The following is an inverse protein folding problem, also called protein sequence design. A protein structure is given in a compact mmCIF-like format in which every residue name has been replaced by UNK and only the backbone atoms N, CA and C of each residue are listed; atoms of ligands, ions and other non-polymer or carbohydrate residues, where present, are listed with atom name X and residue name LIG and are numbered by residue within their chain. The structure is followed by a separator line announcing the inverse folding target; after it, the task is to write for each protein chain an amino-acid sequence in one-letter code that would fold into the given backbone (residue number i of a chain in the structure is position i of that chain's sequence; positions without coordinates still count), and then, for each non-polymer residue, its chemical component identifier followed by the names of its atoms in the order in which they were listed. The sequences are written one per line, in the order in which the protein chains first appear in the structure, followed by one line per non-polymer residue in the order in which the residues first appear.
data_IF_571653359765
#
_entry.id   IF_571653359765
#
_cell.length_a   1.000
_cell.length_b   1.000
_cell.length_c   1.000
_cell.angle_alpha   90.00
_cell.angle_beta   90.00
_cell.angle_gamma   90.00
#
_symmetry.space_group_name_H-M   'P 1'
#
loop_
_entity.id
_entity.type
_entity.pdbx_description
1 polymer ?
#
# COMPACT_ATOMS: atom_id res chain seq x y z
N UNK A 1 0.41 -50.83 -13.83
CA UNK A 1 -0.09 -49.74 -13.43
C UNK A 1 -0.21 -48.76 -12.33
N UNK A 2 -0.54 -49.31 -10.75
CA UNK A 2 -0.60 -49.04 -10.21
C UNK A 2 0.23 -47.91 -9.10
N UNK A 3 1.41 -48.70 -9.35
CA UNK A 3 2.49 -47.74 -8.81
C UNK A 3 2.70 -46.05 -9.50
N UNK A 4 2.32 -45.94 -10.06
CA UNK A 4 2.35 -44.88 -10.99
C UNK A 4 1.50 -43.63 -11.05
N UNK A 5 -0.02 -44.23 -10.46
CA UNK A 5 -0.83 -43.05 -9.76
C UNK A 5 -0.82 -42.68 -8.29
N UNK A 6 0.20 -43.26 -7.29
CA UNK A 6 0.36 -42.76 -6.12
C UNK A 6 1.67 -41.88 -6.41
N UNK A 7 2.67 -41.77 -6.99
CA UNK A 7 3.64 -40.95 -6.90
C UNK A 7 3.24 -39.43 -7.11
N UNK A 8 2.31 -39.60 -8.11
CA UNK A 8 1.67 -37.95 -8.45
C UNK A 8 0.78 -37.52 -7.28
N UNK A 9 0.13 -37.91 -6.86
CA UNK A 9 -0.99 -37.49 -5.52
C UNK A 9 0.09 -37.19 -4.39
N UNK A 10 1.15 -37.67 -3.89
CA UNK A 10 2.07 -37.33 -3.26
C UNK A 10 2.91 -36.41 -2.67
N UNK A 11 3.31 -35.71 -4.77
CA UNK A 11 3.55 -34.54 -5.27
C UNK A 11 3.47 -33.57 -4.74
N UNK A 12 1.74 -33.36 -5.10
CA UNK A 12 1.14 -32.42 -5.46
C UNK A 12 0.17 -31.91 -4.21
N UNK A 13 0.52 -32.75 -2.88
CA UNK A 13 0.12 -32.15 -1.63
C UNK A 13 1.37 -31.49 -1.02
N UNK A 14 2.85 -31.79 -1.51
CA UNK A 14 3.93 -31.26 -1.24
C UNK A 14 4.23 -29.84 -1.65
N UNK A 15 3.05 -29.60 -3.06
CA UNK A 15 3.33 -28.55 -3.35
C UNK A 15 2.69 -27.51 -2.93
N UNK A 16 1.39 -27.95 -2.26
CA UNK A 16 0.20 -27.32 -1.99
C UNK A 16 1.05 -26.93 -0.53
N UNK A 17 1.57 -27.58 0.14
CA UNK A 17 2.20 -27.14 1.82
C UNK A 17 3.56 -26.13 1.86
N UNK A 18 3.97 -25.73 0.36
CA UNK A 18 5.04 -24.58 0.28
C UNK A 18 4.68 -23.54 -0.05
N UNK A 19 3.36 -23.65 -0.45
CA UNK A 19 2.65 -22.58 -0.02
C UNK A 19 2.48 -21.68 0.93
N UNK A 20 3.84 -21.03 1.15
CA UNK A 20 3.59 -20.25 2.40
C UNK A 20 2.35 -18.87 2.01
N UNK A 21 1.29 -18.96 3.20
CA UNK A 21 0.69 -17.17 2.90
C UNK A 21 1.65 -16.46 2.98
N UNK A 22 1.93 -15.79 1.53
CA UNK A 22 2.96 -14.24 1.99
C UNK A 22 1.21 -13.38 3.06
N UNK A 23 2.22 -13.67 4.46
CA UNK A 23 1.43 -12.61 5.22
C UNK A 23 1.27 -11.36 4.57
N UNK A 24 0.08 -10.89 3.73
CA UNK A 24 -0.37 -9.43 4.18
C UNK A 24 -0.38 -8.23 5.23
N UNK A 25 1.19 -8.25 5.51
CA UNK A 25 1.27 -6.96 6.61
C UNK A 25 0.65 -5.83 5.81
N UNK A 26 -0.56 -5.12 6.78
CA UNK A 26 -1.35 -4.23 6.87
C UNK A 26 -1.07 -3.17 7.73
N UNK A 27 -0.99 -1.90 7.56
CA UNK A 27 -1.23 -1.04 8.22
C UNK A 27 -2.64 -0.67 9.01
N UNK A 28 -2.63 -0.54 10.47
CA UNK A 28 -3.70 -0.54 10.77
C UNK A 28 -4.40 0.68 11.07
N UNK A 29 -5.91 1.33 10.52
CA UNK A 29 -6.22 2.52 10.77
C UNK A 29 -6.73 3.31 9.19
N UNK A 30 -6.12 4.51 9.47
CA UNK A 30 -6.40 5.22 7.85
C UNK A 30 -6.10 6.24 7.79
N UNK A 31 -5.14 6.51 6.43
CA UNK A 31 -4.25 7.50 5.56
C UNK A 31 -5.37 8.50 4.96
N UNK A 32 -5.58 9.22 5.10
CA UNK A 32 -6.76 10.43 4.51
C UNK A 32 -6.06 11.32 3.36
N UNK A 33 -6.74 11.59 2.38
CA UNK A 33 -6.05 12.88 1.75
C UNK A 33 -7.02 13.45 0.96
N UNK A 34 -7.01 14.80 0.29
CA UNK A 34 -8.25 15.47 -0.19
C UNK A 34 -7.35 15.38 -1.61
N UNK A 35 -8.87 15.66 -2.76
CA UNK A 35 -8.16 15.83 -3.88
C UNK A 35 -9.09 16.89 -4.83
N UNK A 36 -8.82 17.12 -6.06
CA UNK A 36 -10.02 18.41 -6.50
C UNK A 36 -10.24 19.38 -5.85
N UNK A 37 -11.13 20.09 -5.85
CA UNK A 37 -11.95 21.14 -4.87
C UNK A 37 -12.27 20.87 -3.79
N UNK A 38 -11.59 20.07 -3.08
CA UNK A 38 -11.36 19.81 -1.43
C UNK A 38 -12.42 18.58 -0.97
N UNK A 39 -12.64 17.24 -2.10
CA UNK A 39 -13.01 16.01 -1.82
C UNK A 39 -12.07 15.04 -0.95
N UNK A 40 -12.31 14.53 0.06
CA UNK A 40 -11.60 14.36 1.19
C UNK A 40 -12.03 12.20 0.62
N UNK A 41 -11.00 11.62 0.45
CA UNK A 41 -10.86 10.00 0.46
C UNK A 41 -9.86 9.46 1.28
N UNK A 42 -10.05 8.31 1.46
CA UNK A 42 -8.63 7.19 2.62
C UNK A 42 -8.61 6.18 1.87
N UNK A 43 -7.25 5.76 2.55
CA UNK A 43 -6.86 3.98 2.70
C UNK A 43 -7.14 3.74 3.80
N UNK A 44 -8.01 2.95 3.59
CA UNK A 44 -8.29 1.74 4.63
C UNK A 44 -7.36 0.50 5.09
N UNK A 45 -6.59 0.75 6.40
CA UNK A 45 -5.91 -0.40 7.21
C UNK A 45 -5.15 -0.98 5.45
N UNK A 46 -4.02 0.24 4.99
CA UNK A 46 -3.44 0.12 3.48
C UNK A 46 -2.31 -1.51 3.72
N UNK A 47 -1.76 -1.95 3.06
CA UNK A 47 -0.73 -2.68 2.96
C UNK A 47 0.76 -2.09 2.94
N UNK A 48 1.42 -2.73 3.79
CA UNK A 48 2.38 -2.21 4.24
C UNK A 48 3.44 -3.21 2.89
N UNK A 49 5.20 -2.35 2.85
CA UNK A 49 5.76 -2.40 1.84
C UNK A 49 5.66 -2.58 -0.08
N UNK A 50 4.16 -2.09 0.30
CA UNK A 50 3.65 -1.90 -0.89
C UNK A 50 3.58 -0.38 -1.74
N UNK A 51 3.86 -0.17 -3.02
CA UNK A 51 3.62 1.31 -3.49
C UNK A 51 2.06 1.43 -3.96
N UNK A 52 1.01 2.20 -3.33
CA UNK A 52 0.29 2.52 -3.53
C UNK A 52 0.28 3.65 -4.39
N UNK A 53 -0.38 3.56 -5.82
CA UNK A 53 -1.01 4.97 -6.29
C UNK A 53 -1.95 5.19 -5.68
N UNK A 54 -2.22 6.59 -5.41
CA UNK A 54 -3.63 7.40 -4.83
C UNK A 54 -3.89 7.24 -6.07
N UNK A 55 -5.79 6.69 -5.64
CA UNK A 55 -6.65 6.48 -6.88
C UNK A 55 -7.21 7.77 -7.47
N UNK A 56 -7.36 8.78 -6.35
CA UNK A 56 -7.55 10.14 -7.22
C UNK A 56 -6.52 10.87 -7.97
N UNK A 57 -5.33 10.68 -7.73
CA UNK A 57 -4.34 11.18 -8.02
C UNK A 57 -3.37 11.26 -9.25
N UNK A 58 -3.86 12.37 -9.79
CA UNK A 58 -2.77 12.74 -11.32
C UNK A 58 -1.64 12.89 -11.55
N UNK A 59 -1.44 12.80 -12.79
CA UNK A 59 -0.09 13.88 -12.97
C UNK A 59 -0.22 15.58 -12.97
N UNK A 60 -1.57 15.96 -13.49
CA UNK A 60 -2.01 17.38 -13.38
C UNK A 60 -2.87 17.57 -12.36
N UNK A 61 -3.68 16.62 -11.49
CA UNK A 61 -4.36 16.54 -10.49
C UNK A 61 -3.67 15.78 -9.20
N UNK A 62 -3.13 16.33 -8.44
CA UNK A 62 -2.35 15.34 -7.29
C UNK A 62 -3.72 15.54 -6.33
N UNK A 63 -3.48 14.49 -5.24
CA UNK A 63 -4.37 14.37 -3.66
C UNK A 63 -2.73 15.20 -3.09
N UNK A 64 -3.18 16.05 -1.65
CA UNK A 64 -2.99 16.78 -1.32
C UNK A 64 -3.77 16.67 0.71
N UNK A 65 -2.95 17.63 1.43
CA UNK A 65 -3.38 17.24 2.95
C UNK A 65 -3.05 16.46 3.57
N UNK A 66 -2.29 15.36 3.34
CA UNK A 66 -1.85 13.91 3.51
C UNK A 66 -2.18 13.97 5.68
N UNK A 67 -2.83 13.25 5.92
CA UNK A 67 -3.15 12.54 7.13
C UNK A 67 -2.79 11.05 7.55
N UNK A 68 -1.70 10.63 8.35
CA UNK A 68 -1.57 9.73 8.75
C UNK A 68 -2.46 9.03 10.07
N UNK A 69 -3.03 8.64 9.88
CA UNK A 69 -4.09 7.67 11.35
C UNK A 69 -3.94 6.48 11.19
N UNK A 70 -2.83 6.27 10.39
CA UNK A 70 -2.81 4.66 10.51
C UNK A 70 -1.85 4.68 11.71
N UNK A 71 -1.11 3.45 12.09
CA UNK A 71 0.05 2.80 13.13
C UNK A 71 1.05 2.86 12.66
N UNK A 72 1.45 2.59 11.36
CA UNK A 72 2.61 2.48 10.41
C UNK A 72 3.32 4.20 9.64
N UNK A 73 4.31 3.91 9.76
CA UNK A 73 4.98 5.27 9.10
C UNK A 73 4.87 5.07 7.66
N UNK A 74 3.95 6.47 6.89
CA UNK A 74 3.89 6.65 5.59
C UNK A 74 5.01 6.94 5.22
N UNK A 75 5.37 7.02 3.92
CA UNK A 75 6.52 7.53 3.19
C UNK A 75 5.47 7.88 1.68
N UNK A 76 5.72 9.10 1.69
CA UNK A 76 4.93 9.88 0.10
C UNK A 76 5.95 10.21 -0.48
N UNK A 77 5.18 10.18 -1.87
CA UNK A 77 6.38 10.39 -2.76
C UNK A 77 5.41 11.50 -4.12
N UNK A 78 5.91 11.84 -4.47
CA UNK A 78 5.41 12.99 -5.69
C UNK A 78 4.43 12.20 -6.97
N UNK A 79 5.64 11.47 -7.36
CA UNK A 79 5.43 10.93 -8.79
C UNK A 79 4.48 9.67 -8.37
N UNK A 80 4.00 8.90 -9.74
CA UNK A 80 3.28 7.24 -9.52
C UNK A 80 3.99 6.59 -9.09
N UNK A 81 3.84 5.59 -8.92
CA UNK A 81 4.25 3.95 -9.00
C UNK A 81 5.35 4.46 -7.61
N UNK A 82 5.86 5.25 -6.61
CA UNK A 82 6.48 5.34 -6.12
C UNK A 82 8.09 5.67 -6.21
N UNK A 83 8.04 6.08 -7.50
CA UNK A 83 9.07 6.55 -8.35
C UNK A 83 9.60 7.92 -7.57
N UNK A 84 11.11 7.78 -7.85
CA UNK A 84 12.29 8.89 -7.81
C UNK A 84 12.44 9.05 -5.86
N UNK A 85 12.91 10.50 -5.52
CA UNK A 85 13.37 10.85 -4.11
C UNK A 85 11.90 10.77 -3.18
N UNK A 86 12.21 10.06 -2.27
CA UNK A 86 11.57 10.24 -0.61
C UNK A 86 11.20 11.85 -0.79
N UNK A 87 9.84 12.18 -0.84
CA UNK A 87 9.15 13.53 -0.92
C UNK A 87 9.17 14.18 0.50
N UNK A 88 8.40 12.83 1.28
CA UNK A 88 8.59 13.07 2.74
C UNK A 88 7.79 11.81 3.86
N UNK A 89 8.30 11.75 5.00
CA UNK A 89 8.11 10.93 5.91
C UNK A 89 6.78 11.37 7.04
N UNK A 90 6.38 10.52 7.12
CA UNK A 90 4.80 10.87 8.10
C UNK A 90 4.60 9.75 8.87
N UNK A 91 5.16 9.87 10.01
CA UNK A 91 5.13 9.32 11.20
C UNK A 91 3.29 9.33 11.42
N UNK A 92 3.17 7.65 12.48
CA UNK A 92 1.49 8.16 13.08
C UNK A 92 1.27 8.80 13.43
N UNK A 93 0.00 9.35 13.35
CA UNK A 93 -0.43 10.43 13.51
C UNK A 93 -0.65 11.98 13.12
N UNK A 94 0.93 11.82 12.34
CA UNK A 94 1.12 13.33 11.38
C UNK A 94 -0.04 13.70 10.07
N UNK A 95 -0.66 15.46 10.64
CA UNK A 95 -1.12 16.10 9.29
C UNK A 95 -0.31 16.92 8.77
N UNK A 96 -0.57 17.13 7.60
CA UNK A 96 -0.29 18.16 7.00
C UNK A 96 -1.29 18.79 6.05
N UNK A 97 -0.80 19.84 5.80
CA UNK A 97 -1.54 21.00 5.18
C UNK A 97 -1.67 21.20 3.50
N UNK A 98 -2.35 21.79 2.65
CA UNK A 98 -2.84 21.86 1.35
C UNK A 98 -1.35 22.01 0.83
N UNK A 99 -0.20 22.41 1.15
CA UNK A 99 0.66 22.76 0.47
C UNK A 99 1.85 21.51 0.26
N UNK A 100 1.28 20.00 0.99
CA UNK A 100 1.84 18.74 0.61
C UNK A 100 1.18 17.93 -0.17
N UNK A 101 1.37 17.64 -1.53
CA UNK A 101 1.22 17.35 -2.84
C UNK A 101 1.67 15.66 -2.60
N UNK A 102 0.73 14.73 -2.59
CA UNK A 102 1.26 13.29 -2.71
C UNK A 102 0.46 12.47 -3.99
N UNK A 103 0.98 11.38 -4.83
CA UNK A 103 0.71 10.54 -5.68
C UNK A 103 0.82 9.02 -5.31
N UNK A 104 1.84 8.85 -4.85
CA UNK A 104 1.98 7.53 -4.10
C UNK A 104 2.58 7.50 -2.91
N UNK A 105 2.45 6.29 -2.06
CA UNK A 105 2.93 6.21 -0.59
C UNK A 105 3.06 4.74 -0.24
N UNK A 106 3.81 4.65 0.36
CA UNK A 106 4.65 3.34 0.94
C UNK A 106 4.35 3.25 2.31
N UNK A 107 3.81 2.14 3.46
CA UNK A 107 3.72 2.11 4.41
C UNK A 107 4.63 1.03 5.11
N UNK A 108 5.15 1.50 6.15
CA UNK A 108 6.24 0.18 6.98
C UNK A 108 5.54 -0.49 7.89
#
# INVERSE_FOLDING_TARGET
MRLRNAVTSAAAALLLALAVPASAHAASGEFRYQFGPGYTSSLEDPPSGVCIDIPEATIDNPAYAPQNFTDSTATVFRDLGCDGDVYYVMPPGMVRGQRLIVRSVIFS
#
